data_IF_184483855174
#
_entry.id   IF_184483855174
#
_cell.length_a   1.000
_cell.length_b   1.000
_cell.length_c   1.000
_cell.angle_alpha   90.00
_cell.angle_beta   90.00
_cell.angle_gamma   90.00
#
_symmetry.space_group_name_H-M   'P 1'
#
loop_
_entity.id
_entity.type
_entity.pdbx_description
1 polymer ?
#
# COMPACT_ATOMS: atom_id res chain seq x y z
N UNK A 1 8.03 -21.24 9.05
CA UNK A 1 9.03 -20.79 9.97
C UNK A 1 10.43 -20.48 9.02
N UNK A 2 10.29 -19.45 8.18
CA UNK A 2 11.26 -19.05 7.04
C UNK A 2 11.66 -17.92 6.68
N UNK A 3 10.57 -17.08 6.66
CA UNK A 3 11.02 -15.50 5.84
C UNK A 3 11.95 -14.92 7.16
N UNK A 4 11.79 -15.37 8.57
CA UNK A 4 12.57 -14.32 9.94
C UNK A 4 14.27 -14.63 9.14
N UNK A 5 14.78 -15.49 8.90
CA UNK A 5 16.36 -15.89 9.12
C UNK A 5 16.64 -14.67 7.37
N UNK A 6 15.61 -14.77 6.53
CA UNK A 6 15.76 -13.88 5.35
C UNK A 6 15.42 -12.49 5.70
N UNK A 7 15.38 -12.10 6.69
CA UNK A 7 14.32 -10.58 7.24
C UNK A 7 15.55 -9.96 8.08
N UNK A 8 16.82 -11.27 8.45
CA UNK A 8 16.84 -10.58 9.97
C UNK A 8 18.53 -10.00 9.65
N UNK A 9 19.24 -10.39 8.11
CA UNK A 9 20.04 -9.63 7.82
C UNK A 9 19.32 -8.10 7.52
N UNK A 10 18.43 -7.53 6.89
CA UNK A 10 17.50 -6.28 6.89
C UNK A 10 17.59 -5.37 8.14
N UNK A 11 17.24 -6.30 9.08
CA UNK A 11 16.62 -5.28 10.44
C UNK A 11 18.02 -4.61 10.63
N UNK A 12 19.62 -4.74 10.74
CA UNK A 12 20.82 -3.55 10.66
C UNK A 12 20.46 -3.08 9.62
N UNK A 13 20.52 -3.10 8.41
CA UNK A 13 20.32 -2.53 6.95
C UNK A 13 19.29 -1.39 7.68
N UNK A 14 18.62 -1.45 7.56
CA UNK A 14 17.19 -0.54 7.76
C UNK A 14 16.79 0.43 8.96
N UNK A 15 17.48 0.01 10.12
CA UNK A 15 17.51 0.54 11.50
C UNK A 15 18.60 1.95 11.39
N UNK A 16 18.97 1.89 10.06
CA UNK A 16 19.96 3.10 9.37
C UNK A 16 19.52 4.05 8.59
N UNK A 17 17.86 3.69 8.35
CA UNK A 17 17.51 4.39 7.05
C UNK A 17 16.87 5.47 8.34
N UNK A 18 15.52 6.41 7.33
CA UNK A 18 14.31 6.96 8.30
C UNK A 18 13.36 6.23 8.12
N UNK A 19 13.07 5.80 9.81
CA UNK A 19 11.55 5.40 10.14
C UNK A 19 10.29 5.35 8.12
N UNK A 20 9.80 4.62 7.98
CA UNK A 20 8.59 4.45 7.17
C UNK A 20 7.22 3.94 7.51
N UNK A 21 6.21 5.29 7.63
CA UNK A 21 5.11 4.95 8.69
C UNK A 21 4.50 5.20 6.74
N UNK A 22 3.43 3.97 7.45
CA UNK A 22 2.83 3.55 6.45
C UNK A 22 1.31 3.48 6.89
N UNK A 23 0.13 4.36 6.32
CA UNK A 23 -1.05 4.32 6.82
C UNK A 23 -2.06 3.30 6.25
N UNK A 24 -2.87 2.64 7.05
CA UNK A 24 -3.47 1.44 6.40
C UNK A 24 -4.92 2.14 6.57
N UNK A 25 -6.14 1.12 6.09
CA UNK A 25 -7.31 1.14 6.97
C UNK A 25 -7.48 0.04 7.75
N UNK A 26 -9.19 -0.29 7.90
CA UNK A 26 -9.06 -1.11 9.26
C UNK A 26 -9.72 -2.93 8.78
N UNK A 27 -8.38 -2.87 7.07
CA UNK A 27 -8.75 -3.98 6.48
C UNK A 27 -8.50 -5.22 7.37
N UNK A 28 -9.22 -6.57 7.85
CA UNK A 28 -8.33 -7.68 8.67
C UNK A 28 -6.75 -8.00 7.83
N UNK A 29 -6.44 -8.08 6.91
CA UNK A 29 -4.98 -8.97 6.50
C UNK A 29 -4.30 -7.91 6.61
N UNK A 30 -4.60 -6.24 7.34
CA UNK A 30 -3.30 -5.46 7.59
C UNK A 30 -3.26 -5.96 9.09
N UNK A 31 -3.88 -6.45 10.05
CA UNK A 31 -3.99 -6.90 10.92
C UNK A 31 -2.83 -8.00 11.15
N UNK A 32 -2.66 -8.75 10.33
CA UNK A 32 -1.90 -10.03 10.28
C UNK A 32 -0.43 -10.31 10.90
N UNK A 33 -0.02 -10.88 12.08
CA UNK A 33 0.78 -11.19 12.80
C UNK A 33 2.16 -11.29 11.61
N UNK A 34 2.23 -11.65 10.69
CA UNK A 34 3.22 -11.95 9.77
C UNK A 34 3.52 -10.67 9.35
N UNK A 35 3.05 -9.67 9.08
CA UNK A 35 3.02 -8.05 8.50
C UNK A 35 3.70 -7.41 9.90
N UNK A 36 3.55 -7.96 10.85
CA UNK A 36 3.56 -7.03 12.06
C UNK A 36 4.62 -7.41 12.40
N UNK A 37 5.40 -8.83 12.69
CA UNK A 37 6.55 -9.16 12.49
C UNK A 37 7.22 -8.59 11.30
N UNK A 38 7.18 -8.72 9.91
CA UNK A 38 8.03 -8.26 9.16
C UNK A 38 8.42 -6.74 8.99
N UNK A 39 7.55 -5.91 9.87
CA UNK A 39 7.82 -4.12 10.01
C UNK A 39 8.75 -4.00 11.01
N UNK A 40 8.97 -5.23 11.71
CA UNK A 40 10.43 -5.16 12.69
C UNK A 40 11.53 -5.06 12.19
N UNK A 41 11.77 -5.53 11.30
CA UNK A 41 13.05 -6.10 10.34
C UNK A 41 13.08 -4.60 8.96
N UNK A 42 11.96 -4.30 9.26
CA UNK A 42 11.34 -3.13 7.62
C UNK A 42 11.88 -1.99 8.73
N UNK A 43 12.10 -1.35 9.83
CA UNK A 43 11.64 -0.29 10.17
C UNK A 43 10.56 0.83 9.93
N UNK A 44 9.58 -0.21 9.74
CA UNK A 44 8.54 0.60 9.58
C UNK A 44 7.58 0.63 10.30
N UNK A 45 6.55 1.43 10.68
CA UNK A 45 5.51 1.89 11.46
C UNK A 45 4.13 1.85 10.93
N UNK A 46 3.19 1.20 11.43
CA UNK A 46 1.97 0.61 11.21
C UNK A 46 0.77 1.40 11.56
N UNK A 47 0.17 2.79 11.07
CA UNK A 47 -0.95 3.49 11.56
C UNK A 47 -2.29 3.00 10.76
N UNK A 48 -2.92 2.36 11.79
CA UNK A 48 -4.20 1.89 10.97
C UNK A 48 -5.33 2.78 11.82
N UNK A 49 -6.23 3.29 10.50
CA UNK A 49 -7.53 4.13 10.49
C UNK A 49 -8.49 3.51 11.23
N UNK A 50 -9.42 4.62 11.92
CA UNK A 50 -10.89 4.02 12.46
C UNK A 50 -11.39 3.21 11.19
N UNK A 51 -12.73 2.39 11.93
CA UNK A 51 -13.52 1.77 11.27
C UNK A 51 -14.56 2.79 10.56
N UNK A 52 -14.80 2.32 9.05
CA UNK A 52 -15.10 3.60 8.39
C UNK A 52 -15.06 5.26 8.43
N UNK A 53 -13.56 5.00 8.37
CA UNK A 53 -13.01 6.58 7.80
C UNK A 53 -12.14 6.55 6.72
N UNK A 54 -13.11 6.52 5.22
CA UNK A 54 -12.61 6.10 4.18
C UNK A 54 -11.35 7.73 3.97
N UNK A 55 -12.38 8.61 4.55
CA UNK A 55 -12.14 9.90 4.21
C UNK A 55 -10.50 10.54 5.02
N UNK A 56 -10.20 9.83 5.52
CA UNK A 56 -8.97 9.72 6.11
C UNK A 56 -7.47 8.73 5.75
N UNK A 57 -8.08 7.95 4.66
CA UNK A 57 -7.58 7.13 3.59
C UNK A 57 -6.72 7.84 2.31
N UNK A 58 -5.41 8.40 2.02
CA UNK A 58 -5.34 9.10 1.43
C UNK A 58 -5.81 8.69 0.24
N UNK A 59 -4.84 7.38 -0.11
CA UNK A 59 -5.43 6.45 -1.40
C UNK A 59 -6.83 6.61 -2.09
N UNK A 60 -7.58 7.07 -1.50
CA UNK A 60 -9.07 7.38 -1.54
C UNK A 60 -9.46 8.35 -2.85
N UNK A 61 -8.47 9.25 -2.28
CA UNK A 61 -8.02 10.31 -2.99
C UNK A 61 -7.69 10.20 -4.52
N UNK A 62 -6.78 9.26 -4.46
CA UNK A 62 -6.16 8.96 -5.61
C UNK A 62 -7.03 8.16 -6.27
N UNK A 63 -8.05 7.00 -6.03
CA UNK A 63 -8.92 6.00 -6.31
C UNK A 63 -9.82 7.11 -6.61
N UNK A 64 -10.38 7.89 -6.39
CA UNK A 64 -11.50 8.97 -6.63
C UNK A 64 -11.27 9.40 -8.19
N UNK A 65 -9.97 10.21 -8.29
CA UNK A 65 -9.08 10.69 -9.55
C UNK A 65 -9.29 9.54 -10.72
N UNK A 66 -8.75 8.50 -10.22
CA UNK A 66 -8.27 7.60 -11.35
C UNK A 66 -9.43 6.90 -11.91
N UNK A 67 -10.72 6.48 -10.81
CA UNK A 67 -12.32 6.13 -11.11
C UNK A 67 -12.90 7.27 -12.20
N UNK A 68 -12.57 8.37 -12.08
CA UNK A 68 -12.96 9.13 -12.68
C UNK A 68 -12.76 9.16 -14.15
N UNK A 69 -11.64 9.48 -14.34
CA UNK A 69 -10.46 9.44 -15.83
C UNK A 69 -10.90 7.89 -16.97
N UNK A 70 -10.86 6.75 -16.05
CA UNK A 70 -11.22 5.57 -16.34
C UNK A 70 -12.92 5.46 -16.51
N UNK A 71 -13.57 5.86 -16.04
CA UNK A 71 -15.23 6.15 -16.53
C UNK A 71 -15.33 6.06 -17.67
N UNK A 72 -14.72 6.97 -18.61
CA UNK A 72 -15.35 7.72 -19.89
C UNK A 72 -14.48 7.00 -20.38
N UNK A 73 -13.49 6.28 -20.26
CA UNK A 73 -13.02 4.82 -21.49
C UNK A 73 -13.53 3.68 -21.47
N UNK A 74 -13.86 2.89 -22.74
CA UNK A 74 -14.20 1.87 -23.27
C UNK A 74 -13.39 0.42 -22.97
N UNK A 75 -13.61 0.11 -21.46
CA UNK A 75 -12.51 -1.16 -21.24
C UNK A 75 -12.65 -2.47 -22.44
N UNK A 76 -11.87 -3.01 -23.05
CA UNK A 76 -11.39 -3.79 -23.28
C UNK A 76 -11.51 -5.18 -22.86
N UNK A 77 -10.66 -5.04 -22.08
CA UNK A 77 -9.94 -5.66 -21.55
C UNK A 77 -9.22 -5.46 -20.36
N UNK A 78 -8.58 -6.45 -19.46
CA UNK A 78 -7.68 -6.59 -18.29
C UNK A 78 -5.90 -5.40 -18.69
N UNK A 79 -5.82 -6.19 -19.63
CA UNK A 79 -4.63 -5.48 -19.97
C UNK A 79 -4.84 -4.08 -20.79
N UNK A 80 -6.05 -3.50 -21.24
CA UNK A 80 -5.79 -1.78 -21.67
C UNK A 80 -6.37 -1.39 -20.43
N UNK A 81 -6.66 -1.62 -19.75
CA UNK A 81 -7.57 -0.96 -17.99
C UNK A 81 -6.10 -0.84 -17.63
N UNK A 82 -5.27 -1.83 -17.40
CA UNK A 82 -3.67 -1.57 -16.48
C UNK A 82 -3.06 -0.42 -17.12
N UNK A 83 -2.74 -0.37 -18.48
CA UNK A 83 -2.45 0.51 -19.65
C UNK A 83 -2.47 1.71 -18.83
N UNK A 84 -3.61 2.12 -19.50
CA UNK A 84 -4.59 3.34 -19.26
C UNK A 84 -4.03 3.95 -17.57
N UNK A 85 -4.39 2.72 -16.95
CA UNK A 85 -4.29 2.92 -15.33
C UNK A 85 -2.82 3.83 -15.22
N UNK A 86 -1.87 3.16 -15.64
CA UNK A 86 -0.43 3.52 -15.25
C UNK A 86 -0.16 5.21 -16.20
N UNK A 87 -1.02 5.05 -17.25
CA UNK A 87 -0.87 6.10 -18.15
C UNK A 87 -1.18 7.25 -17.59
N UNK A 88 -2.60 7.41 -17.12
CA UNK A 88 -3.08 8.51 -16.00
C UNK A 88 -2.50 8.82 -15.11
N UNK A 89 -2.20 7.71 -14.07
CA UNK A 89 -1.57 7.83 -12.51
C UNK A 89 -0.11 8.77 -12.75
N UNK A 90 0.72 8.37 -13.66
CA UNK A 90 1.90 9.05 -14.10
C UNK A 90 1.63 10.52 -14.39
N UNK A 91 0.44 10.50 -15.01
CA UNK A 91 0.31 12.27 -15.58
C UNK A 91 -0.60 13.04 -14.86
N UNK A 92 -0.72 12.57 -13.74
CA UNK A 92 -1.66 12.86 -12.23
C UNK A 92 -0.67 14.00 -11.33
#
# INVERSE_FOLDING_TARGET
MTYKVLLKPLEILFKQEIETVVVLDNYPVHHAITLKEACKYLNMALIHLFKYSPKLNPIEQVWRTMKKELSTEFIVNEEFLIENFEDYFTKM
#
